data_IF_219020432431
#
_entry.id   IF_219020432431
#
_cell.length_a   1.000
_cell.length_b   1.000
_cell.length_c   1.000
_cell.angle_alpha   90.00
_cell.angle_beta   90.00
_cell.angle_gamma   90.00
#
_symmetry.space_group_name_H-M   'P 1'
#
loop_
_entity.id
_entity.type
_entity.pdbx_description
1 polymer ?
#
# COMPACT_ATOMS: atom_id res chain seq x y z
N UNK A 1 0.23 29.62 -13.84
CA UNK A 1 -0.84 29.10 -12.93
C UNK A 1 0.16 28.09 -11.56
N UNK A 2 -1.08 27.67 -10.34
CA UNK A 2 -0.27 27.28 -9.38
C UNK A 2 -0.60 25.73 -9.95
N UNK A 3 0.30 24.93 -9.90
CA UNK A 3 0.50 23.55 -10.39
C UNK A 3 -0.45 22.47 -10.12
N UNK A 4 -0.68 22.60 -8.74
CA UNK A 4 -1.99 21.78 -8.58
C UNK A 4 -3.60 22.14 -9.31
N UNK A 5 -3.90 23.38 -10.02
CA UNK A 5 -4.63 23.71 -10.71
C UNK A 5 -4.66 23.55 -12.04
N UNK A 6 -3.38 22.95 -12.40
CA UNK A 6 -3.00 22.13 -13.54
C UNK A 6 -3.45 21.19 -13.77
N UNK A 7 -2.83 20.38 -12.33
CA UNK A 7 -3.33 19.05 -12.56
C UNK A 7 -4.67 18.95 -12.14
N UNK A 8 -5.85 19.98 -11.75
CA UNK A 8 -7.27 19.74 -11.61
C UNK A 8 -7.84 20.12 -12.66
N UNK A 9 -7.30 20.80 -13.76
CA UNK A 9 -8.07 20.98 -14.62
C UNK A 9 -7.36 19.78 -15.39
N UNK A 10 -6.54 19.22 -15.79
CA UNK A 10 -6.41 17.67 -16.31
C UNK A 10 -6.88 16.64 -15.87
N UNK A 11 -7.13 16.52 -15.04
CA UNK A 11 -8.18 15.59 -14.13
C UNK A 11 -9.65 15.80 -14.49
N UNK A 12 -9.95 16.91 -14.50
CA UNK A 12 -11.25 17.49 -14.97
C UNK A 12 -11.72 17.41 -16.67
N UNK A 13 -10.65 17.46 -17.40
CA UNK A 13 -10.90 16.98 -19.25
C UNK A 13 -11.10 15.53 -19.32
N UNK A 14 -10.22 15.11 -18.50
CA UNK A 14 -9.71 13.28 -18.74
C UNK A 14 -10.79 12.63 -18.21
N UNK A 15 -12.01 13.15 -17.42
CA UNK A 15 -13.23 12.68 -16.50
C UNK A 15 -14.11 13.94 -16.47
N UNK A 16 -14.60 14.24 -17.81
CA UNK A 16 -15.75 14.93 -17.92
C UNK A 16 -16.96 14.80 -16.83
N UNK A 17 -17.66 13.39 -17.02
CA UNK A 17 -18.54 12.84 -16.74
C UNK A 17 -18.23 12.25 -14.87
N UNK A 18 -17.46 12.78 -14.26
CA UNK A 18 -16.67 12.21 -12.91
C UNK A 18 -17.74 13.11 -12.32
N UNK A 19 -18.55 12.84 -11.65
CA UNK A 19 -19.58 13.27 -10.07
C UNK A 19 -18.50 13.99 -8.97
N UNK A 20 -17.51 12.36 -8.12
CA UNK A 20 -16.72 12.75 -7.29
C UNK A 20 -15.33 12.65 -7.72
N UNK A 21 -14.42 13.26 -7.45
CA UNK A 21 -12.89 13.18 -7.98
C UNK A 21 -11.87 12.44 -6.65
N UNK A 22 -11.89 11.58 -6.49
CA UNK A 22 -10.91 10.96 -5.75
C UNK A 22 -9.47 10.66 -5.42
N UNK A 23 -9.26 11.31 -4.44
CA UNK A 23 -7.75 11.50 -4.30
C UNK A 23 -7.12 11.16 -3.47
N UNK A 24 -6.00 9.85 -3.41
CA UNK A 24 -5.39 9.25 -2.76
C UNK A 24 -4.32 9.86 -1.82
N UNK A 25 -3.79 9.26 -0.72
CA UNK A 25 -2.05 9.09 -0.17
C UNK A 25 -2.11 8.02 0.77
N UNK A 26 -1.34 7.58 1.19
CA UNK A 26 -1.20 6.49 1.97
C UNK A 26 0.33 6.94 2.60
N UNK A 27 0.53 6.18 3.65
CA UNK A 27 1.85 5.54 4.07
C UNK A 27 1.66 4.56 5.39
N UNK A 28 3.08 3.78 5.47
CA UNK A 28 2.98 2.86 6.36
C UNK A 28 3.28 3.65 7.83
N UNK A 29 2.49 2.86 9.00
CA UNK A 29 2.65 3.61 10.76
C UNK A 29 3.74 2.94 11.16
N UNK A 30 5.29 3.45 10.24
CA UNK A 30 6.64 2.57 10.89
C UNK A 30 7.32 3.69 11.90
N UNK A 31 6.12 4.48 12.30
CA UNK A 31 7.00 4.98 13.37
C UNK A 31 6.72 6.58 13.46
N UNK A 32 6.73 7.54 14.12
CA UNK A 32 6.34 9.52 13.84
C UNK A 32 6.80 9.51 12.61
N UNK A 33 5.46 10.02 12.18
CA UNK A 33 5.36 10.88 11.08
C UNK A 33 6.12 12.14 10.76
N UNK A 34 7.36 12.34 9.90
CA UNK A 34 7.98 13.45 9.56
C UNK A 34 7.71 13.97 8.20
N UNK A 35 8.37 15.46 8.58
CA UNK A 35 7.82 16.66 7.20
C UNK A 35 8.09 15.90 5.72
N UNK A 36 8.93 14.43 5.91
CA UNK A 36 9.33 13.80 5.02
C UNK A 36 8.12 13.18 4.11
N UNK A 37 7.26 12.24 5.12
CA UNK A 37 5.97 12.06 4.87
C UNK A 37 4.85 13.09 5.03
N UNK A 38 4.88 13.88 5.36
CA UNK A 38 3.95 14.91 5.38
C UNK A 38 3.52 15.53 4.05
N UNK A 39 4.57 15.73 3.42
CA UNK A 39 4.28 15.50 2.06
C UNK A 39 3.69 15.02 0.92
N UNK A 40 3.60 13.66 1.60
CA UNK A 40 2.88 13.11 0.89
C UNK A 40 1.37 13.04 0.76
N UNK A 41 0.68 13.43 1.80
CA UNK A 41 -0.63 14.26 2.09
C UNK A 41 -1.07 15.59 1.60
N UNK A 42 -0.08 16.50 1.88
CA UNK A 42 0.05 17.85 1.63
C UNK A 42 0.09 18.02 0.15
N UNK A 43 0.73 17.26 -0.35
CA UNK A 43 0.77 17.22 -2.33
C UNK A 43 -0.64 16.74 -2.74
N UNK A 44 -1.24 15.85 -2.12
CA UNK A 44 -2.59 15.27 -2.47
C UNK A 44 -4.20 16.47 -2.13
N UNK A 45 -3.50 17.03 -0.92
CA UNK A 45 -4.27 17.93 -0.13
C UNK A 45 -4.42 19.73 -1.09
N UNK A 46 -3.58 19.75 -2.04
CA UNK A 46 -3.52 20.94 -2.77
C UNK A 46 -4.43 20.81 -4.16
N UNK A 47 -4.08 19.46 -4.48
CA UNK A 47 -4.96 18.76 -5.86
C UNK A 47 -6.56 19.13 -5.31
N UNK A 48 -6.68 18.23 -4.36
CA UNK A 48 -7.68 18.28 -3.57
C UNK A 48 -8.63 19.68 -3.21
N UNK A 49 -7.65 20.77 -3.16
CA UNK A 49 -8.52 21.84 -2.82
C UNK A 49 -8.35 22.72 -3.88
N UNK A 50 -7.82 22.28 -4.97
CA UNK A 50 -7.58 23.02 -6.27
C UNK A 50 -9.19 22.88 -7.31
N UNK A 51 -9.44 21.21 -6.94
CA UNK A 51 -10.47 20.77 -7.86
C UNK A 51 -11.40 21.47 -6.86
N UNK A 52 -11.74 21.45 -5.43
CA UNK A 52 -12.89 22.38 -5.09
C UNK A 52 -13.38 23.62 -5.36
N UNK A 53 -11.87 24.24 -5.35
CA UNK A 53 -11.77 25.88 -5.75
C UNK A 53 -12.93 25.69 -7.36
N UNK A 54 -12.43 24.79 -8.43
CA UNK A 54 -12.98 24.96 -9.18
C UNK A 54 -14.40 24.38 -9.56
N UNK A 55 -14.98 24.07 -8.50
CA UNK A 55 -16.57 23.64 -7.99
C UNK A 55 -16.85 22.28 -8.10
N UNK A 56 -15.71 21.18 -8.19
CA UNK A 56 -15.64 19.75 -7.89
C UNK A 56 -16.01 19.11 -7.03
N UNK A 57 -17.25 17.63 -6.60
CA UNK A 57 -17.00 17.47 -5.70
C UNK A 57 -16.25 16.27 -5.41
N UNK A 58 -14.69 15.96 -4.31
CA UNK A 58 -13.33 15.14 -3.99
C UNK A 58 -14.05 14.38 -2.49
N UNK A 59 -13.55 13.06 -2.71
CA UNK A 59 -13.18 12.25 -2.05
C UNK A 59 -11.48 11.95 -1.48
N UNK A 60 -11.25 12.42 -0.69
CA UNK A 60 -9.98 12.93 -0.09
C UNK A 60 -9.38 11.34 0.42
N UNK A 61 -8.99 10.42 0.63
CA UNK A 61 -8.73 9.15 1.10
C UNK A 61 -7.18 9.44 1.64
N UNK A 62 -6.95 9.00 2.93
CA UNK A 62 -5.31 8.51 3.40
C UNK A 62 -5.43 6.86 3.92
N UNK A 63 -4.66 6.57 3.43
CA UNK A 63 -4.48 4.82 3.48
C UNK A 63 -3.57 4.68 4.47
N UNK A 64 -3.69 3.96 5.61
CA UNK A 64 -3.05 3.62 6.38
C UNK A 64 -2.29 2.10 6.27
N UNK A 65 -1.08 1.79 5.72
CA UNK A 65 -0.64 0.66 5.13
C UNK A 65 0.24 -0.10 6.45
N UNK A 66 -0.79 -0.46 7.60
CA UNK A 66 -1.05 -1.07 8.68
C UNK A 66 -1.06 -2.56 9.00
N UNK A 67 -1.23 -2.78 7.76
CA UNK A 67 -1.50 -4.53 7.13
C UNK A 67 -0.07 -4.91 7.14
N UNK A 68 1.14 -4.20 6.83
CA UNK A 68 2.06 -4.12 6.05
C UNK A 68 3.42 -5.20 7.33
N UNK A 69 4.35 -5.50 6.87
CA UNK A 69 4.95 -6.48 8.12
C UNK A 69 5.81 -5.19 8.49
N UNK A 70 6.69 -5.17 9.85
CA UNK A 70 7.20 -4.54 11.04
C UNK A 70 8.15 -5.40 10.43
N UNK A 71 9.25 -4.61 9.76
CA UNK A 71 10.35 -5.11 8.96
C UNK A 71 11.79 -4.80 9.85
N UNK A 72 11.61 -3.49 10.65
CA UNK A 72 13.26 -3.22 11.49
C UNK A 72 12.52 -2.54 12.45
N UNK A 73 13.26 -2.69 13.73
CA UNK A 73 13.03 -1.90 15.49
C UNK A 73 13.86 -0.50 15.19
N UNK A 74 12.55 0.67 15.11
CA UNK A 74 13.79 1.69 14.77
C UNK A 74 14.29 2.00 16.08
N UNK A 75 15.17 2.97 15.54
CA UNK A 75 16.18 3.36 16.71
C UNK A 75 15.91 3.92 18.27
N UNK A 76 14.37 4.19 18.45
CA UNK A 76 13.71 5.02 19.10
C UNK A 76 13.13 3.90 20.10
N UNK A 77 12.47 2.72 19.60
CA UNK A 77 12.17 1.36 20.46
C UNK A 77 12.78 0.74 20.67
N UNK A 78 12.35 0.29 21.81
CA UNK A 78 13.12 -0.67 22.71
C UNK A 78 13.51 -2.03 21.75
N UNK A 79 14.86 -2.58 21.78
CA UNK A 79 15.40 -3.32 21.11
C UNK A 79 14.41 -4.66 21.14
N UNK A 80 13.99 -5.48 22.09
CA UNK A 80 13.28 -6.42 22.58
C UNK A 80 11.61 -6.37 21.43
N UNK A 81 11.58 -5.25 20.58
CA UNK A 81 10.80 -5.73 20.10
C UNK A 81 11.17 -6.38 18.33
N UNK A 82 12.54 -6.84 18.53
CA UNK A 82 12.48 -7.58 17.38
C UNK A 82 11.95 -8.99 17.31
N UNK A 83 11.25 -9.06 18.05
CA UNK A 83 10.67 -10.37 18.58
C UNK A 83 9.48 -10.54 17.71
N UNK A 84 8.92 -9.54 16.97
CA UNK A 84 7.94 -8.43 16.33
C UNK A 84 8.10 -8.87 14.92
N UNK A 85 9.32 -8.92 14.50
CA UNK A 85 9.92 -8.00 13.46
C UNK A 85 8.77 -9.90 12.07
N UNK A 86 7.95 -9.65 11.03
CA UNK A 86 7.43 -9.92 10.12
C UNK A 86 5.81 -10.14 10.53
N UNK A 87 5.63 -9.33 11.58
CA UNK A 87 4.12 -9.48 11.73
C UNK A 87 3.81 -8.00 11.70
N UNK A 88 2.42 -8.30 10.98
CA UNK A 88 1.80 -6.62 10.78
C UNK A 88 2.18 -5.68 11.83
N UNK A 89 1.99 -4.12 11.67
CA UNK A 89 2.42 -3.37 12.48
C UNK A 89 0.69 -3.20 13.45
N UNK A 90 -0.53 -3.40 13.14
CA UNK A 90 -1.23 -3.84 13.93
C UNK A 90 -1.47 -4.61 14.99
N UNK A 91 -0.62 -6.25 14.52
CA UNK A 91 -0.53 -6.92 15.80
C UNK A 91 0.19 -6.91 16.70
N UNK A 92 1.40 -5.72 16.63
CA UNK A 92 2.19 -5.49 17.46
C UNK A 92 2.08 -4.51 18.55
N UNK A 93 2.15 -4.98 20.19
CA UNK A 93 1.77 -3.98 20.86
C UNK A 93 2.50 -2.25 20.94
N UNK A 94 1.73 -2.02 21.54
CA UNK A 94 2.12 -0.39 21.48
C UNK A 94 2.99 -0.27 22.57
N UNK A 95 4.55 0.61 21.72
CA UNK A 95 5.83 0.38 22.88
C UNK A 95 5.99 1.57 24.16
N UNK A 96 4.59 2.28 23.60
CA UNK A 96 4.20 3.78 25.06
C UNK A 96 2.80 2.88 25.86
N UNK A 97 2.59 1.95 25.65
CA UNK A 97 0.98 0.96 26.00
C UNK A 97 0.27 1.79 26.25
N UNK A 98 -0.46 2.96 25.44
CA UNK A 98 -1.37 4.60 25.61
C UNK A 98 -2.20 4.14 24.90
N UNK A 99 -2.20 2.71 23.48
CA UNK A 99 -3.31 2.91 22.45
C UNK A 99 -3.01 1.03 22.50
N UNK A 100 -4.01 0.56 21.30
CA UNK A 100 -4.43 -0.97 21.21
C UNK A 100 -3.03 -1.80 20.35
N UNK A 101 -2.33 -0.81 19.57
CA UNK A 101 -1.51 -1.56 18.69
C UNK A 101 -0.16 -0.44 18.43
N UNK A 102 1.08 -0.81 17.88
CA UNK A 102 1.90 0.00 17.28
C UNK A 102 1.72 0.83 16.16
N UNK A 103 0.32 1.07 15.47
CA UNK A 103 0.34 1.08 14.34
C UNK A 103 -0.88 2.06 15.31
N UNK A 104 -1.62 1.94 15.66
CA UNK A 104 -2.93 2.53 16.35
C UNK A 104 -2.41 3.40 17.06
N UNK A 105 -0.80 3.58 17.52
CA UNK A 105 -0.21 4.58 18.49
C UNK A 105 0.20 6.13 17.62
N UNK A 106 1.13 5.20 16.10
CA UNK A 106 1.55 6.34 14.98
C UNK A 106 0.62 6.78 14.75
N UNK A 107 -0.83 6.48 14.06
CA UNK A 107 -2.02 6.73 13.45
C UNK A 107 -2.39 7.95 14.39
N UNK A 108 -2.81 7.65 15.28
CA UNK A 108 -3.16 8.46 16.50
C UNK A 108 -2.55 10.06 16.33
N UNK A 109 -1.43 9.69 16.53
CA UNK A 109 -0.33 10.66 16.66
C UNK A 109 -0.47 11.76 15.74
N UNK A 110 -0.44 11.03 14.36
CA UNK A 110 -0.53 11.80 12.80
C UNK A 110 -2.11 12.83 12.30
N UNK A 111 -3.07 11.53 12.66
CA UNK A 111 -4.48 12.00 12.52
C UNK A 111 -4.68 13.34 13.39
N UNK A 112 -4.20 13.48 14.94
CA UNK A 112 -4.51 14.61 15.86
C UNK A 112 -3.58 15.64 15.06
N UNK A 113 -2.29 15.62 14.36
CA UNK A 113 -1.73 16.84 13.56
C UNK A 113 -2.04 17.20 12.71
N UNK A 114 -2.74 15.91 11.43
CA UNK A 114 -3.65 16.94 10.48
C UNK A 114 -5.07 17.94 11.02
N UNK A 115 -5.44 17.24 12.27
CA UNK A 115 -6.78 17.99 12.71
C UNK A 115 -5.69 19.69 12.80
N UNK A 116 -5.15 19.66 13.51
CA UNK A 116 -4.51 21.05 13.82
C UNK A 116 -4.15 21.70 12.92
N UNK A 117 -4.23 21.08 11.32
CA UNK A 117 -3.38 22.19 9.83
C UNK A 117 -4.84 22.02 9.78
N UNK A 118 -6.16 21.61 9.91
CA UNK A 118 -7.55 21.80 9.02
C UNK A 118 -7.45 20.77 7.77
N UNK A 119 -6.57 19.92 7.52
CA UNK A 119 -6.53 18.83 6.63
C UNK A 119 -7.50 17.85 7.27
N UNK A 120 -8.92 17.56 6.34
CA UNK A 120 -10.05 16.53 6.48
C UNK A 120 -9.76 15.38 5.33
N UNK A 121 -9.55 14.37 6.06
CA UNK A 121 -9.63 13.05 5.31
C UNK A 121 -10.04 12.16 5.78
N UNK A 122 -10.92 11.35 4.98
CA UNK A 122 -11.23 9.81 5.29
C UNK A 122 -10.23 8.81 5.10
N UNK A 123 -10.03 8.34 6.53
CA UNK A 123 -8.97 7.27 6.99
C UNK A 123 -9.60 5.86 6.35
N UNK A 124 -8.68 5.02 5.78
CA UNK A 124 -8.75 3.83 5.45
C UNK A 124 -7.66 2.79 5.99
N UNK A 125 -8.27 1.80 6.93
CA UNK A 125 -6.87 1.22 7.73
C UNK A 125 -6.91 -0.17 6.96
N UNK A 126 -5.73 -0.28 6.35
CA UNK A 126 -5.65 -1.52 5.54
C UNK A 126 -5.40 -2.81 6.51
N UNK A 127 -5.24 -3.23 7.61
CA UNK A 127 -5.53 -3.75 8.52
C UNK A 127 -7.43 -4.71 8.45
N UNK A 128 -8.17 -2.65 8.54
CA UNK A 128 -10.19 -3.76 8.28
C UNK A 128 -10.19 -4.10 7.11
N UNK A 129 -9.99 -3.75 6.01
CA UNK A 129 -9.59 -3.92 4.66
C UNK A 129 -9.64 -5.24 4.65
N UNK A 130 -8.28 -5.76 4.53
CA UNK A 130 -7.94 -7.37 4.55
C UNK A 130 -8.93 -7.81 5.37
N UNK A 131 -8.91 -7.88 6.75
CA UNK A 131 -9.49 -8.82 7.40
C UNK A 131 -11.00 -8.76 7.31
N UNK A 132 -11.63 -7.59 6.70
CA UNK A 132 -12.91 -7.94 6.47
C UNK A 132 -13.59 -8.74 4.96
N UNK A 133 -12.05 -9.08 4.53
CA UNK A 133 -12.40 -9.98 3.57
C UNK A 133 -12.47 -9.28 2.23
N UNK A 134 -13.05 -7.63 2.76
CA UNK A 134 -13.26 -7.10 0.77
C UNK A 134 -12.27 -7.33 0.06
N UNK A 135 -11.32 -7.82 0.15
CA UNK A 135 -10.15 -7.98 -1.32
C UNK A 135 -10.25 -9.28 -1.35
N UNK A 136 -10.80 -10.56 -0.57
CA UNK A 136 -10.51 -11.81 -0.85
C UNK A 136 -10.51 -11.71 -2.41
N UNK A 137 -11.83 -11.39 -3.37
CA UNK A 137 -11.87 -12.13 -4.54
C UNK A 137 -11.30 -11.38 -5.65
N UNK A 138 -10.42 -10.25 -4.90
CA UNK A 138 -9.28 -9.53 -5.85
C UNK A 138 -8.01 -10.50 -5.75
N UNK A 139 -7.60 -10.59 -4.31
CA UNK A 139 -6.69 -11.74 -3.94
C UNK A 139 -6.37 -12.98 -4.85
N UNK A 140 -7.83 -13.59 -5.14
CA UNK A 140 -8.19 -14.62 -5.89
C UNK A 140 -7.83 -14.47 -7.29
N UNK A 141 -8.28 -13.59 -7.79
CA UNK A 141 -8.22 -12.68 -9.23
C UNK A 141 -6.49 -12.92 -9.20
N UNK A 142 -5.60 -11.91 -8.68
CA UNK A 142 -4.22 -12.29 -8.58
C UNK A 142 -3.73 -13.37 -8.85
N UNK A 143 -3.94 -14.46 -7.88
CA UNK A 143 -3.41 -15.86 -8.13
C UNK A 143 -3.67 -16.83 -9.13
N UNK A 144 -4.87 -16.57 -10.13
CA UNK A 144 -5.14 -17.05 -11.13
C UNK A 144 -4.73 -15.98 -12.49
N UNK A 145 -3.96 -15.16 -12.09
CA UNK A 145 -3.20 -14.90 -13.10
C UNK A 145 -2.04 -14.50 -12.96
N UNK A 146 -0.98 -15.17 -11.85
CA UNK A 146 0.05 -14.89 -11.00
C UNK A 146 1.01 -15.26 -12.14
N UNK A 147 0.94 -15.93 -13.30
CA UNK A 147 2.45 -16.22 -14.27
C UNK A 147 2.07 -14.98 -15.25
N UNK A 148 0.57 -14.52 -15.43
CA UNK A 148 1.14 -13.21 -16.02
C UNK A 148 1.81 -11.73 -15.08
N UNK A 149 1.11 -11.76 -14.14
CA UNK A 149 1.57 -10.74 -12.99
C UNK A 149 2.98 -11.17 -12.93
N UNK A 150 3.63 -12.50 -12.38
CA UNK A 150 5.59 -12.76 -13.54
C UNK A 150 5.80 -12.28 -13.96
N UNK A 151 5.19 -12.17 -15.27
CA UNK A 151 5.63 -11.93 -16.95
C UNK A 151 6.26 -10.21 -16.86
N UNK A 152 4.56 -9.74 -16.47
CA UNK A 152 5.00 -8.07 -16.39
C UNK A 152 5.75 -7.40 -15.26
N UNK A 153 5.81 -8.36 -14.17
CA UNK A 153 6.99 -7.55 -12.64
C UNK A 153 8.69 -8.06 -13.72
N UNK A 154 8.55 -9.16 -14.64
CA UNK A 154 10.26 -9.31 -14.69
C UNK A 154 10.39 -8.31 -16.05
N UNK A 155 9.55 -8.13 -17.18
CA UNK A 155 9.52 -6.76 -18.26
C UNK A 155 10.02 -5.64 -16.99
N UNK A 156 10.47 -5.00 -16.33
CA UNK A 156 10.76 -4.22 -15.03
C UNK A 156 11.56 -4.50 -14.19
N UNK A 157 12.26 -5.94 -14.87
CA UNK A 157 13.83 -6.23 -14.22
C UNK A 157 14.74 -6.54 -14.87
N UNK A 158 15.80 -6.25 -14.70
CA UNK A 158 17.29 -6.86 -15.57
C UNK A 158 17.60 -8.04 -14.94
N UNK A 159 17.51 -8.93 -15.83
CA UNK A 159 18.28 -10.66 -15.40
C UNK A 159 17.12 -11.60 -16.18
N UNK A 160 17.58 -13.07 -16.30
CA UNK A 160 17.27 -13.72 -16.77
C UNK A 160 15.56 -14.67 -16.08
N UNK A 161 14.43 -14.78 -16.99
CA UNK A 161 13.51 -14.95 -16.31
C UNK A 161 13.59 -16.52 -16.31
N UNK A 162 13.63 -17.73 -14.93
CA UNK A 162 13.24 -19.01 -14.78
C UNK A 162 11.81 -19.10 -15.21
N UNK A 163 11.06 -20.27 -16.11
CA UNK A 163 10.14 -21.10 -15.82
C UNK A 163 10.03 -21.43 -14.77
N UNK A 164 10.88 -22.22 -13.88
CA UNK A 164 10.91 -22.70 -12.38
C UNK A 164 10.39 -21.39 -11.60
N UNK A 165 11.16 -20.29 -11.43
CA UNK A 165 10.88 -18.99 -10.52
C UNK A 165 8.93 -18.37 -10.98
N UNK A 166 8.26 -18.56 -12.11
CA UNK A 166 7.68 -18.30 -13.14
C UNK A 166 6.45 -19.12 -12.16
N UNK A 167 6.32 -20.87 -12.19
CA UNK A 167 5.47 -21.81 -12.03
C UNK A 167 5.72 -21.29 -10.12
N UNK A 168 6.59 -20.90 -9.79
CA UNK A 168 6.53 -20.53 -8.07
C UNK A 168 5.79 -19.53 -7.77
N UNK A 169 6.14 -18.62 -8.31
CA UNK A 169 5.65 -17.50 -7.92
C UNK A 169 4.17 -16.83 -7.81
N UNK A 170 4.10 -16.35 -6.35
CA UNK A 170 2.51 -16.19 -6.29
C UNK A 170 2.23 -14.60 -5.17
N UNK A 171 1.43 -13.83 -6.11
CA UNK A 171 1.76 -12.47 -5.97
C UNK A 171 0.84 -12.15 -4.58
N UNK A 172 1.35 -12.55 -3.43
CA UNK A 172 0.78 -12.44 -2.49
C UNK A 172 2.02 -13.33 -0.84
N UNK A 173 1.41 -12.48 0.04
CA UNK A 173 2.41 -13.01 1.63
C UNK A 173 1.28 -13.57 2.37
N UNK A 174 1.74 -14.29 3.13
CA UNK A 174 0.65 -14.84 3.97
C UNK A 174 0.80 -14.71 5.52
N UNK A 175 0.33 -14.47 6.41
CA UNK A 175 0.78 -14.43 8.07
C UNK A 175 0.02 -15.43 8.47
N UNK A 176 1.51 -16.12 8.84
CA UNK A 176 1.18 -17.33 9.49
C UNK A 176 -0.44 -17.04 11.07
N UNK A 177 -0.79 -18.24 10.75
CA UNK A 177 -1.80 -18.25 11.64
C UNK A 177 -1.46 -18.75 13.45
N UNK A 178 -0.34 -19.61 13.51
CA UNK A 178 0.49 -19.64 14.39
C UNK A 178 1.19 -18.73 15.32
N UNK A 179 1.83 -18.30 14.49
CA UNK A 179 2.86 -17.15 14.71
C UNK A 179 2.89 -15.61 14.56
N UNK A 180 1.87 -15.31 13.57
CA UNK A 180 1.35 -14.07 13.40
C UNK A 180 2.05 -13.50 11.76
N UNK A 181 3.30 -14.07 11.92
CA UNK A 181 4.29 -13.57 11.05
C UNK A 181 4.32 -13.99 9.41
N UNK A 182 4.53 -13.48 8.62
CA UNK A 182 5.17 -13.50 7.21
C UNK A 182 5.87 -14.09 6.80
N UNK A 183 6.87 -15.00 7.76
CA UNK A 183 7.82 -16.05 7.45
C UNK A 183 7.18 -17.17 6.84
N UNK A 184 6.28 -16.82 5.76
CA UNK A 184 5.55 -18.27 5.26
C UNK A 184 5.85 -18.37 3.36
N UNK A 185 5.96 -19.31 3.26
CA UNK A 185 6.36 -19.79 1.27
C UNK A 185 5.09 -20.21 0.98
N UNK A 186 4.17 -19.81 0.76
CA UNK A 186 2.84 -20.79 -0.49
C UNK A 186 3.78 -22.01 -0.89
N UNK A 187 3.19 -23.00 -0.79
CA UNK A 187 3.84 -24.13 -1.61
C UNK A 187 2.80 -25.09 -3.04
N UNK A 188 1.38 -24.42 -2.48
CA UNK A 188 0.69 -24.73 -3.78
C UNK A 188 -0.65 -24.01 -3.62
N UNK A 189 -1.55 -23.47 -4.24
CA UNK A 189 -1.98 -22.95 -5.06
C UNK A 189 -3.51 -24.00 -5.58
N UNK A 190 -4.57 -24.05 -4.89
CA UNK A 190 -5.70 -24.87 -5.87
C UNK A 190 -6.69 -24.44 -6.62
N UNK A 191 -6.35 -24.52 -7.45
CA UNK A 191 -7.49 -23.34 -8.57
C UNK A 191 -8.92 -23.76 -8.56
N UNK A 192 -9.08 -25.33 -8.31
CA UNK A 192 -10.33 -25.39 -8.17
C UNK A 192 -11.49 -25.16 -6.46
N UNK A 193 -10.70 -25.55 -5.82
CA UNK A 193 -10.71 -25.76 -4.18
C UNK A 193 -10.65 -23.99 -4.07
N UNK A 194 -9.98 -23.00 -4.53
CA UNK A 194 -9.55 -21.56 -4.10
C UNK A 194 -9.36 -21.55 -2.74
N UNK A 195 -7.86 -23.04 -2.60
CA UNK A 195 -7.35 -22.56 -1.33
C UNK A 195 -5.74 -22.70 -1.94
N UNK A 196 -5.23 -21.63 -0.98
CA UNK A 196 -3.59 -21.84 -0.23
C UNK A 196 -3.08 -22.59 0.45
N UNK A 197 -1.97 -23.68 0.16
CA UNK A 197 -1.35 -24.29 1.16
C UNK A 197 -0.03 -23.27 1.64
N UNK A 198 0.36 -23.66 2.72
CA UNK A 198 1.72 -22.68 3.20
C UNK A 198 2.32 -23.37 3.88
N UNK A 199 3.41 -23.10 4.24
CA UNK A 199 4.54 -23.47 4.80
C UNK A 199 5.30 -22.61 5.87
N UNK A 200 5.41 -22.79 7.13
CA UNK A 200 6.08 -21.42 7.52
C UNK A 200 7.09 -21.66 8.54
N UNK A 201 8.40 -20.74 8.33
CA UNK A 201 9.62 -21.16 9.70
C UNK A 201 9.27 -21.72 10.82
N UNK A 202 8.61 -21.46 11.48
CA UNK A 202 7.87 -21.85 12.78
C UNK A 202 7.36 -23.08 12.73
N UNK A 203 7.07 -23.75 11.67
CA UNK A 203 7.28 -25.86 11.57
C UNK A 203 5.30 -25.33 11.22
N UNK A 204 4.63 -24.89 11.02
CA UNK A 204 3.65 -24.51 11.00
C UNK A 204 3.47 -24.96 9.37
N UNK A 205 2.50 -25.40 8.78
CA UNK A 205 2.00 -25.54 7.69
C UNK A 205 0.26 -26.26 7.44
N UNK A 206 -0.20 -25.50 6.70
CA UNK A 206 -1.69 -25.30 6.94
C UNK A 206 -2.04 -25.34 5.13
N UNK A 207 -3.50 -25.20 5.35
CA UNK A 207 -4.12 -24.93 3.71
C UNK A 207 -5.53 -23.78 4.28
N UNK A 208 -5.88 -22.91 3.03
CA UNK A 208 -6.16 -22.32 3.40
C UNK A 208 -6.81 -21.61 2.36
N UNK A 209 -8.75 -21.63 2.68
CA UNK A 209 -9.51 -21.20 1.51
C UNK A 209 -9.21 -19.46 1.61
N UNK A 210 -9.00 -19.14 0.09
CA UNK A 210 -8.45 -17.86 -0.09
C UNK A 210 -9.53 -16.54 -0.15
N UNK A 211 -11.12 -17.05 -0.22
CA UNK A 211 -12.23 -17.12 -0.07
C UNK A 211 -12.57 -15.80 1.64
N UNK A 212 -11.97 -17.33 2.38
CA UNK A 212 -12.34 -17.06 4.06
C UNK A 212 -11.31 -16.89 4.56
N UNK A 213 -10.19 -16.62 4.39
CA UNK A 213 -8.93 -16.23 5.34
C UNK A 213 -8.77 -14.54 5.35
N UNK A 214 -8.16 -14.15 6.54
CA UNK A 214 -8.23 -12.57 6.93
C UNK A 214 -6.49 -12.49 7.12
N UNK A 215 -5.88 -13.50 6.94
CA UNK A 215 -4.19 -14.01 6.66
C UNK A 215 -3.51 -13.21 5.63
N UNK A 216 -3.89 -13.19 4.11
CA UNK A 216 -3.74 -13.01 3.01
C UNK A 216 -3.35 -11.50 2.68
N UNK A 217 -2.53 -10.91 2.12
CA UNK A 217 -2.22 -9.35 1.68
C UNK A 217 -1.25 -9.78 0.37
N UNK A 218 -1.83 -9.07 -0.76
CA UNK A 218 -0.79 -8.61 -2.13
C UNK A 218 -0.08 -7.87 -1.62
N UNK A 219 0.95 -8.03 -2.42
CA UNK A 219 2.71 -7.74 -2.34
C UNK A 219 2.53 -6.32 -2.97
N UNK A 220 3.20 -5.44 -2.67
CA UNK A 220 2.84 -4.04 -2.68
C UNK A 220 2.31 -3.30 -3.95
N UNK A 221 2.95 -3.85 -5.20
CA UNK A 221 3.15 -3.72 -6.61
C UNK A 221 1.54 -4.29 -7.25
N UNK A 222 1.47 -5.12 -6.74
CA UNK A 222 -0.41 -5.64 -6.93
C UNK A 222 -1.30 -5.24 -6.27
N UNK A 223 -1.20 -4.98 -4.77
CA UNK A 223 -2.06 -4.16 -3.91
C UNK A 223 -2.60 -2.86 -4.14
N UNK A 224 -1.69 -2.07 -4.32
CA UNK A 224 -2.04 -0.94 -4.96
C UNK A 224 -2.59 -0.33 -6.10
N UNK A 225 -2.33 -0.92 -7.23
CA UNK A 225 -3.70 -1.39 -8.06
C UNK A 225 -4.87 -2.13 -8.33
N UNK A 226 -4.78 -2.55 -7.30
CA UNK A 226 -6.01 -3.01 -6.81
C UNK A 226 -6.59 -1.92 -5.69
N UNK A 227 -6.03 -1.46 -4.91
CA UNK A 227 -6.83 -0.06 -4.17
C UNK A 227 -7.34 0.77 -5.13
N UNK A 228 -6.60 0.99 -6.37
CA UNK A 228 -6.98 2.23 -7.29
C UNK A 228 -8.17 2.24 -7.58
N UNK A 229 -8.43 1.04 -8.15
CA UNK A 229 -9.45 -0.08 -8.64
C UNK A 229 -10.90 0.16 -7.79
N UNK A 230 -10.52 -0.35 -6.55
CA UNK A 230 -11.78 -0.26 -5.28
C UNK A 230 -12.33 1.04 -4.93
N UNK A 231 -11.20 1.82 -4.93
CA UNK A 231 -11.46 3.30 -4.49
C UNK A 231 -12.09 4.03 -5.48
N UNK A 232 -11.90 3.99 -6.67
CA UNK A 232 -11.89 4.35 -7.88
C UNK A 232 -11.04 5.42 -7.84
N UNK A 233 -9.70 5.71 -7.22
CA UNK A 233 -8.81 6.87 -7.35
C UNK A 233 -8.35 7.54 -9.04
N UNK A 234 -8.74 8.76 -8.86
CA UNK A 234 -7.76 9.48 -10.40
C UNK A 234 -6.63 10.01 -10.09
N UNK A 235 -6.36 10.15 -8.96
CA UNK A 235 -4.66 11.31 -8.40
C UNK A 235 -4.62 10.62 -7.50
N UNK A 236 -3.33 10.11 -7.13
CA UNK A 236 -2.21 9.64 -6.24
C UNK A 236 -1.18 10.18 -6.65
N UNK A 237 -0.01 10.88 -5.73
CA UNK A 237 1.23 11.49 -5.81
C UNK A 237 2.10 10.34 -5.32
N UNK A 238 3.21 10.27 -6.04
CA UNK A 238 4.50 9.47 -5.20
C UNK A 238 5.49 10.05 -4.81
N UNK A 239 6.70 9.79 -4.21
CA UNK A 239 7.89 9.84 -3.73
C UNK A 239 8.88 9.84 -5.03
N UNK A 240 9.88 10.04 -4.97
CA UNK A 240 10.87 10.03 -6.22
C UNK A 240 11.28 8.62 -6.47
N UNK A 241 11.42 7.83 -5.14
CA UNK A 241 11.35 6.53 -5.13
C UNK A 241 11.20 5.46 -5.65
N UNK A 242 9.40 5.77 -6.15
CA UNK A 242 8.53 5.05 -7.00
C UNK A 242 8.18 5.60 -8.32
N UNK A 243 8.98 6.60 -9.00
CA UNK A 243 8.86 7.38 -9.81
C UNK A 243 10.01 7.07 -10.76
N UNK A 244 10.94 5.98 -10.59
CA UNK A 244 11.86 5.29 -11.67
C UNK A 244 11.21 4.58 -12.95
N UNK A 245 11.73 4.65 -13.94
CA UNK A 245 11.48 3.49 -15.48
C UNK A 245 11.44 2.16 -14.62
N UNK A 246 11.76 1.64 -13.78
CA UNK A 246 11.41 0.72 -12.79
C UNK A 246 10.60 0.66 -11.79
N UNK A 247 10.50 1.68 -11.29
CA UNK A 247 10.02 1.89 -9.75
C UNK A 247 8.27 1.29 -9.73
N UNK A 248 7.74 1.32 -8.31
CA UNK A 248 6.83 0.70 -8.26
C UNK A 248 5.30 1.01 -9.04
N UNK A 249 5.61 2.56 -8.92
CA UNK A 249 4.37 3.24 -9.96
C UNK A 249 4.13 2.75 -11.20
N UNK A 250 5.32 2.26 -12.22
CA UNK A 250 5.43 2.18 -13.39
C UNK A 250 5.14 0.61 -13.73
N UNK A 251 5.37 -0.19 -12.87
CA UNK A 251 4.83 -1.30 -12.29
C UNK A 251 3.31 -1.44 -12.38
N UNK A 252 2.70 -1.23 -11.04
CA UNK A 252 1.93 -0.86 -10.80
C UNK A 252 0.55 0.06 -11.87
N UNK A 253 1.23 0.17 -12.50
CA UNK A 253 0.28 1.00 -13.73
C UNK A 253 -0.14 -0.05 -14.75
N UNK A 254 0.88 -1.00 -14.99
CA UNK A 254 1.03 -1.96 -15.95
C UNK A 254 0.21 -3.15 -15.92
N UNK A 255 0.33 -3.33 -14.30
CA UNK A 255 -0.69 -4.41 -13.30
C UNK A 255 -1.91 -3.88 -13.40
N UNK A 256 -2.29 -2.50 -13.22
CA UNK A 256 -3.93 -1.65 -13.27
C UNK A 256 -4.33 -2.17 -14.57
N UNK A 257 -3.64 -1.80 -15.53
CA UNK A 257 -4.22 -2.24 -17.08
C UNK A 257 -4.65 -3.16 -17.65
N UNK A 258 -3.23 -4.32 -16.98
CA UNK A 258 -3.56 -5.84 -17.73
C UNK A 258 -4.52 -6.99 -16.42
N UNK A 259 -4.07 -6.53 -15.81
CA UNK A 259 -4.64 -7.44 -14.63
C UNK A 259 -5.90 -6.82 -14.15
N UNK A 260 -6.25 -5.71 -13.80
CA UNK A 260 -7.49 -5.40 -12.68
C UNK A 260 -8.40 -4.10 -14.11
N UNK A 261 -8.42 -3.96 -15.45
CA UNK A 261 -8.78 -3.80 -16.13
C UNK A 261 -9.21 -1.88 -15.72
N UNK A 262 -7.93 -1.44 -15.67
CA UNK A 262 -8.45 -0.34 -14.96
C UNK A 262 -6.87 0.75 -15.32
N UNK A 263 -7.10 2.02 -15.25
CA UNK A 263 -6.37 3.04 -16.37
C UNK A 263 -5.54 3.43 -14.76
N UNK A 264 -4.44 3.88 -14.77
CA UNK A 264 -3.93 4.03 -13.41
C UNK A 264 -4.35 5.99 -13.01
N UNK A 265 -4.14 5.92 -11.86
CA UNK A 265 -4.60 7.51 -11.24
C UNK A 265 -3.05 8.16 -12.49
N UNK A 266 -3.90 9.55 -12.45
CA UNK A 266 -2.89 10.76 -12.53
C UNK A 266 -1.70 10.70 -11.49
N UNK A 267 -0.87 10.41 -12.18
CA UNK A 267 0.49 10.86 -11.09
C UNK A 267 1.47 12.23 -11.15
N UNK A 268 1.69 12.64 -9.47
CA UNK A 268 2.85 13.22 -9.92
C UNK A 268 4.15 12.82 -8.90
N UNK A 269 4.95 12.87 -9.35
CA UNK A 269 6.36 12.67 -8.38
C UNK A 269 7.05 14.34 -7.82
N UNK A 270 7.13 13.72 -6.40
CA UNK A 270 7.56 14.99 -5.86
C UNK A 270 8.78 14.28 -5.10
N UNK A 271 9.74 15.42 -4.80
CA UNK A 271 11.37 15.29 -4.23
C UNK A 271 10.94 15.41 -2.49
N UNK A 272 12.17 14.45 -1.84
CA UNK A 272 12.44 14.35 -0.51
C UNK A 272 12.30 15.96 0.06
N UNK A 273 12.16 16.63 1.09
CA UNK A 273 12.21 17.22 1.74
C UNK A 273 13.89 17.17 2.86
N UNK A 274 14.53 17.99 2.66
CA UNK A 274 15.79 17.68 3.25
C UNK A 274 15.72 18.84 4.54
N UNK A 275 16.05 18.56 5.91
CA UNK A 275 16.58 19.72 6.75
C UNK A 275 17.93 20.17 6.59
N UNK A 276 17.69 21.41 6.00
CA UNK A 276 19.06 22.30 5.85
C UNK A 276 20.32 21.96 7.12
N UNK A 277 21.64 21.35 6.88
CA UNK A 277 22.53 20.75 7.55
C UNK A 277 22.33 19.60 7.84
N UNK A 278 21.49 18.81 7.73
CA UNK A 278 21.53 16.78 7.58
C UNK A 278 21.85 16.89 5.83
N UNK A 279 23.29 16.69 5.70
CA UNK A 279 23.89 16.18 5.14
C UNK A 279 22.90 13.95 4.93
N UNK A 280 22.25 13.55 4.11
CA UNK A 280 21.97 12.16 3.81
C UNK A 280 22.63 11.28 4.76
N UNK A 281 23.07 10.73 5.56
CA UNK A 281 23.87 9.56 5.70
C UNK A 281 22.97 8.29 5.20
N UNK A 282 22.75 7.71 4.10
CA UNK A 282 22.46 6.41 3.52
C UNK A 282 21.66 5.71 4.82
N UNK A 283 20.60 5.67 5.07
CA UNK A 283 20.28 4.60 5.86
C UNK A 283 19.55 2.90 4.92
#
# INVERSE_FOLDING_TARGET
>A
MHWAYEVAHELIRKHPNKETFVCASGISPSGSVHIGNFREIVTTYFVVRALQGLGKKTRFIFSWDDYDRFRKVPKNIDPSFAKYIGMPYCDIPDPSGCHNSYAEHFEKEFETSLQAFGIEVEFIYQHDEYRSGRYNKNILEALYKRKEIYDILMDFKTGECSEEERNNFYPATLYCERCGKDTTTITHFDEVLKTVRYECECGNEKELSVLNTNKMKLNWKIDWPMRWMIEDVIFEPGGRDHSSETGSYNVSKEIARKIFNREAPHYVAYDFIGIKGNHRKNV
#
